data_IF_533232662030
#
_entry.id   IF_533232662030
#
_cell.length_a   1.000
_cell.length_b   1.000
_cell.length_c   1.000
_cell.angle_alpha   90.00
_cell.angle_beta   90.00
_cell.angle_gamma   90.00
#
_symmetry.space_group_name_H-M   'P 1'
#
loop_
_entity.id
_entity.type
_entity.pdbx_description
1 polymer ?
#
# COMPACT_ATOMS: atom_id res chain seq x y z
N UNK A 1 -22.77 -19.53 28.20
CA UNK A 1 -22.24 -19.83 29.55
C UNK A 1 -21.89 -17.77 30.06
N UNK A 2 -22.57 -17.49 30.24
CA UNK A 2 -21.94 -15.75 31.03
C UNK A 2 -21.15 -15.72 31.96
N UNK A 3 -19.88 -15.14 31.99
CA UNK A 3 -19.73 -14.54 33.74
C UNK A 3 -18.53 -13.35 33.75
N UNK A 4 -19.47 -12.40 33.56
CA UNK A 4 -18.73 -11.02 33.68
C UNK A 4 -18.50 -10.97 35.20
N UNK A 5 -17.24 -9.99 35.62
CA UNK A 5 -17.21 -9.71 36.62
C UNK A 5 -16.56 -8.49 37.29
N UNK A 6 -17.05 -6.92 36.87
CA UNK A 6 -16.50 -6.06 38.25
C UNK A 6 -15.74 -5.38 38.50
N UNK A 7 -15.67 -4.19 38.07
CA UNK A 7 -16.42 -3.23 38.83
C UNK A 7 -15.47 -2.55 40.07
N UNK A 8 -15.13 -0.85 40.16
CA UNK A 8 -14.19 -0.17 41.14
C UNK A 8 -14.21 1.01 40.71
N UNK A 9 -14.89 1.78 40.94
CA UNK A 9 -15.14 3.06 40.59
C UNK A 9 -15.10 3.98 42.09
N UNK A 10 -14.31 5.20 42.04
CA UNK A 10 -13.87 5.85 43.31
C UNK A 10 -14.40 7.25 42.91
N UNK A 11 -14.35 7.85 43.31
CA UNK A 11 -14.75 9.59 43.57
C UNK A 11 -14.78 10.02 44.65
N UNK A 12 -14.24 11.36 44.44
CA UNK A 12 -13.90 11.97 45.77
C UNK A 12 -13.19 13.05 44.93
N UNK A 13 -13.92 14.20 45.02
CA UNK A 13 -14.50 15.46 45.78
C UNK A 13 -13.44 16.43 45.73
N UNK A 14 -13.85 17.76 45.12
CA UNK A 14 -13.28 19.21 45.04
C UNK A 14 -12.30 19.98 46.66
N UNK A 15 -11.64 20.52 46.51
CA UNK A 15 -11.52 22.04 47.54
C UNK A 15 -10.64 22.93 47.47
N UNK A 16 -11.03 24.15 47.03
CA UNK A 16 -10.06 25.25 46.87
C UNK A 16 -9.82 25.32 47.88
N UNK A 17 -8.15 25.77 47.98
CA UNK A 17 -7.27 26.41 49.24
C UNK A 17 -6.54 27.53 48.71
N UNK A 18 -7.03 28.84 49.32
CA UNK A 18 -6.76 30.42 49.31
C UNK A 18 -5.94 30.39 50.23
N UNK A 19 -4.75 30.51 49.49
CA UNK A 19 -3.62 31.70 50.25
C UNK A 19 -2.28 32.59 50.09
N UNK A 20 -3.01 33.67 50.57
CA UNK A 20 -2.33 35.34 50.23
C UNK A 20 -0.92 34.93 50.29
N UNK A 21 -0.08 36.38 49.71
CA UNK A 21 1.30 36.85 50.37
C UNK A 21 0.63 38.54 50.23
N UNK A 22 0.94 39.03 51.10
CA UNK A 22 1.47 40.37 51.80
C UNK A 22 2.67 40.30 50.87
N UNK A 23 2.63 42.38 51.01
CA UNK A 23 2.70 42.91 51.81
C UNK A 23 3.40 44.48 51.60
N UNK A 24 3.02 45.54 52.43
CA UNK A 24 3.74 46.97 52.39
C UNK A 24 4.12 47.94 51.44
N UNK A 25 4.35 48.86 51.57
CA UNK A 25 3.80 50.33 52.63
C UNK A 25 3.56 51.66 52.56
N UNK A 26 2.84 52.36 53.54
CA UNK A 26 2.70 53.71 53.90
C UNK A 26 3.65 54.54 53.05
N UNK A 27 3.69 55.88 53.45
CA UNK A 27 2.51 56.34 54.30
C UNK A 27 2.22 58.05 53.94
N UNK A 28 1.16 58.63 54.87
CA UNK A 28 1.16 60.17 55.63
C UNK A 28 -0.31 60.60 55.10
N UNK A 29 -0.38 61.53 56.63
CA UNK A 29 -1.61 62.16 57.07
C UNK A 29 -2.38 63.01 56.39
N UNK A 30 -3.47 63.32 56.29
CA UNK A 30 -3.80 64.51 57.09
C UNK A 30 -5.12 65.12 57.72
N UNK A 31 -5.45 65.81 58.55
CA UNK A 31 -6.43 66.73 59.05
C UNK A 31 -7.17 67.39 58.20
N UNK A 32 -8.48 67.40 58.45
CA UNK A 32 -9.17 69.04 58.69
C UNK A 32 -9.73 69.41 57.14
N UNK A 33 -10.84 69.82 57.30
CA UNK A 33 -11.59 71.10 56.47
C UNK A 33 -12.76 70.88 55.67
N UNK A 34 -13.85 71.05 56.48
CA UNK A 34 -15.58 71.73 56.03
C UNK A 34 -15.15 72.50 54.57
N UNK A 35 -15.97 72.55 53.42
CA UNK A 35 -16.41 73.36 52.73
C UNK A 35 -17.02 72.91 51.49
N UNK A 36 -17.91 73.13 51.12
CA UNK A 36 -19.17 73.76 50.21
C UNK A 36 -18.79 72.79 48.43
N UNK A 37 -19.90 72.61 47.69
CA UNK A 37 -20.51 72.85 46.83
C UNK A 37 -19.80 73.81 45.61
N UNK A 38 -19.34 72.83 44.64
CA UNK A 38 -19.76 73.25 43.48
C UNK A 38 -19.26 72.16 42.35
N UNK A 39 -20.05 71.91 40.89
CA UNK A 39 -19.82 70.34 40.34
C UNK A 39 -20.40 69.44 40.38
N UNK A 40 -21.70 69.67 40.01
CA UNK A 40 -23.09 68.79 39.16
C UNK A 40 -22.30 68.71 37.52
N UNK A 41 -22.54 67.56 37.27
CA UNK A 41 -22.13 67.25 35.44
C UNK A 41 -20.09 66.68 35.46
N UNK A 42 -19.90 65.68 35.83
CA UNK A 42 -19.10 64.79 34.89
C UNK A 42 -18.61 63.28 35.56
N UNK A 43 -19.79 62.67 36.10
CA UNK A 43 -19.28 61.25 36.63
C UNK A 43 -20.52 60.33 36.19
N UNK A 44 -21.48 60.48 35.15
CA UNK A 44 -22.12 59.84 34.49
C UNK A 44 -22.09 59.33 32.97
N UNK A 45 -21.08 59.80 32.25
CA UNK A 45 -20.41 59.63 31.16
C UNK A 45 -19.72 58.11 30.49
N UNK A 46 -18.99 57.88 31.78
CA UNK A 46 -17.90 56.68 31.47
C UNK A 46 -18.24 55.19 31.70
N UNK A 47 -19.53 55.25 32.20
CA UNK A 47 -20.02 54.30 32.54
C UNK A 47 -21.08 53.32 31.62
N UNK A 48 -21.77 54.54 30.83
CA UNK A 48 -22.50 54.59 29.90
C UNK A 48 -22.00 53.58 28.68
N UNK A 49 -20.87 53.79 28.37
CA UNK A 49 -20.12 53.86 27.03
C UNK A 49 -19.29 52.38 26.92
N UNK A 50 -18.71 52.23 28.13
CA UNK A 50 -18.00 50.51 28.47
C UNK A 50 -18.77 49.41 28.08
N UNK A 51 -20.58 49.38 28.53
CA UNK A 51 -21.44 48.27 28.47
C UNK A 51 -21.64 48.13 26.75
N UNK A 52 -22.01 48.90 26.60
CA UNK A 52 -22.07 48.49 24.55
C UNK A 52 -20.76 48.28 24.26
N UNK A 53 -19.46 48.45 24.28
CA UNK A 53 -18.47 48.04 23.67
C UNK A 53 -18.04 47.04 24.22
N UNK A 54 -18.29 46.42 25.28
CA UNK A 54 -18.14 44.81 25.86
C UNK A 54 -19.16 44.00 25.83
N UNK A 55 -20.51 44.15 25.38
CA UNK A 55 -21.51 43.42 24.66
C UNK A 55 -20.88 43.61 23.20
N UNK A 56 -20.66 44.66 22.47
CA UNK A 56 -20.35 44.50 20.53
C UNK A 56 -19.02 43.46 21.06
N UNK A 57 -17.76 43.53 22.12
CA UNK A 57 -16.71 42.64 21.78
C UNK A 57 -17.02 40.60 21.89
N UNK A 58 -17.99 40.84 23.02
CA UNK A 58 -18.52 39.75 23.20
C UNK A 58 -19.17 39.17 22.00
N UNK A 59 -19.69 39.85 21.41
CA UNK A 59 -20.73 39.60 20.04
C UNK A 59 -19.96 39.18 19.05
N UNK A 60 -18.75 40.05 18.99
CA UNK A 60 -17.52 39.77 17.59
C UNK A 60 -16.99 38.42 18.26
N UNK A 61 -16.14 38.05 19.50
CA UNK A 61 -15.89 37.27 19.89
C UNK A 61 -16.77 35.54 19.59
N UNK A 62 -18.04 35.86 19.69
CA UNK A 62 -18.80 35.07 19.48
C UNK A 62 -18.80 34.18 18.47
N UNK A 63 -19.13 35.48 17.38
CA UNK A 63 -19.35 35.33 15.98
C UNK A 63 -18.20 34.73 15.09
N UNK A 64 -16.44 35.14 16.00
CA UNK A 64 -15.26 34.37 15.27
C UNK A 64 -15.36 32.97 15.85
N UNK A 65 -15.96 32.44 17.19
CA UNK A 65 -16.04 30.86 17.38
C UNK A 65 -16.90 30.04 16.42
N UNK A 66 -17.97 30.64 16.42
CA UNK A 66 -18.98 30.11 15.41
C UNK A 66 -18.59 30.08 13.95
N UNK A 67 -17.33 30.71 13.42
CA UNK A 67 -17.35 30.68 12.05
C UNK A 67 -16.33 30.05 11.92
N UNK A 68 -15.28 29.80 13.14
CA UNK A 68 -14.06 28.87 12.92
C UNK A 68 -14.67 27.26 13.25
N UNK A 69 -16.10 27.29 14.28
CA UNK A 69 -16.42 25.37 14.67
C UNK A 69 -16.83 25.25 13.20
N UNK A 70 -17.35 26.57 12.40
CA UNK A 70 -17.75 25.98 11.11
C UNK A 70 -16.83 25.68 10.11
N UNK A 71 -15.80 26.02 9.94
CA UNK A 71 -14.56 25.80 8.79
C UNK A 71 -13.90 23.89 9.83
N UNK A 72 -13.90 23.80 10.98
CA UNK A 72 -13.20 22.82 11.58
C UNK A 72 -14.24 21.65 10.77
N UNK A 73 -15.88 22.01 10.91
CA UNK A 73 -16.97 21.01 10.58
C UNK A 73 -16.55 21.02 9.22
N UNK A 74 -16.25 21.38 8.20
CA UNK A 74 -16.61 21.54 7.01
C UNK A 74 -14.84 21.11 6.28
N UNK A 75 -14.14 21.36 7.14
CA UNK A 75 -12.70 20.14 7.06
C UNK A 75 -13.07 18.79 7.42
N UNK A 76 -13.58 18.59 8.58
CA UNK A 76 -14.08 17.20 8.81
C UNK A 76 -14.80 16.65 8.05
N UNK A 77 -16.19 17.36 6.92
CA UNK A 77 -16.41 16.60 6.19
C UNK A 77 -16.01 16.17 5.07
N UNK A 78 -15.21 17.22 4.52
CA UNK A 78 -14.24 17.54 3.58
C UNK A 78 -13.11 15.89 3.40
N UNK A 79 -12.43 15.73 4.92
CA UNK A 79 -11.70 14.67 4.88
C UNK A 79 -12.34 13.56 5.35
N UNK A 80 -13.79 13.60 5.26
CA UNK A 80 -14.40 11.75 5.74
C UNK A 80 -14.50 11.57 3.96
N UNK A 81 -15.37 12.07 3.08
CA UNK A 81 -15.46 12.13 1.65
C UNK A 81 -14.50 11.96 0.63
N UNK A 82 -13.08 12.22 1.31
CA UNK A 82 -11.72 12.16 0.87
C UNK A 82 -11.39 10.48 1.16
N UNK A 83 -11.29 10.29 2.12
CA UNK A 83 -11.43 8.65 3.35
C UNK A 83 -12.46 7.81 2.20
N UNK A 84 -13.61 8.60 2.54
CA UNK A 84 -14.33 7.53 1.68
C UNK A 84 -14.34 7.50 0.20
N UNK A 85 -13.96 8.02 -0.63
CA UNK A 85 -13.43 8.13 -1.91
C UNK A 85 -12.43 6.95 -2.16
N UNK A 86 -11.28 7.35 -1.07
CA UNK A 86 -10.37 6.89 -1.08
C UNK A 86 -10.42 4.83 -0.98
N UNK A 87 -11.66 4.81 -0.19
CA UNK A 87 -11.36 3.54 0.32
C UNK A 87 -12.43 2.98 -0.83
N UNK A 88 -13.45 3.63 -1.39
CA UNK A 88 -14.14 2.76 -2.70
C UNK A 88 -13.26 2.40 -3.68
N UNK A 89 -12.14 3.93 -3.90
CA UNK A 89 -11.43 3.32 -4.89
C UNK A 89 -10.53 2.17 -4.94
N UNK A 90 -10.00 2.09 -3.47
CA UNK A 90 -9.39 0.07 -3.07
C UNK A 90 -9.72 -0.49 -2.89
N UNK A 91 -11.27 -0.67 -3.02
CA UNK A 91 -12.34 -1.69 -2.91
C UNK A 91 -12.28 -2.21 -4.25
N UNK A 92 -12.65 -0.94 -5.15
CA UNK A 92 -12.61 -1.40 -6.59
C UNK A 92 -11.62 -2.26 -7.20
N UNK A 93 -10.44 -1.67 -7.46
CA UNK A 93 -9.32 -1.66 -7.54
C UNK A 93 -8.61 -3.27 -6.91
N UNK A 94 -9.11 -3.42 -5.78
CA UNK A 94 -8.59 -4.94 -5.06
C UNK A 94 -9.59 -6.03 -5.92
N UNK A 95 -10.92 -5.87 -5.97
CA UNK A 95 -11.78 -6.53 -6.34
C UNK A 95 -11.59 -6.86 -7.93
N UNK A 96 -11.48 -6.05 -8.96
CA UNK A 96 -11.23 -6.49 -9.83
C UNK A 96 -9.85 -7.15 -10.17
N UNK A 97 -8.55 -6.49 -9.57
CA UNK A 97 -7.64 -7.03 -9.15
C UNK A 97 -7.78 -8.93 -8.80
N UNK A 98 -8.23 -9.31 -7.77
CA UNK A 98 -8.50 -10.43 -7.21
C UNK A 98 -9.65 -11.06 -8.61
N UNK A 99 -10.39 -11.09 -8.94
CA UNK A 99 -11.47 -11.02 -10.13
C UNK A 99 -10.61 -11.50 -11.72
N UNK A 100 -10.08 -10.60 -11.87
CA UNK A 100 -9.09 -11.19 -13.19
C UNK A 100 -7.83 -11.81 -12.65
N UNK A 101 -7.09 -12.29 -11.21
CA UNK A 101 -6.53 -13.44 -11.35
C UNK A 101 -6.86 -14.29 -10.70
N UNK A 102 -8.39 -14.72 -10.55
CA UNK A 102 -9.21 -16.12 -10.18
C UNK A 102 -9.00 -16.49 -11.71
N UNK A 103 -9.99 -15.56 -12.22
CA UNK A 103 -10.06 -16.41 -13.64
C UNK A 103 -9.07 -16.79 -14.20
N UNK A 104 -8.23 -15.96 -15.00
CA UNK A 104 -6.92 -16.68 -15.03
C UNK A 104 -6.23 -17.39 -14.64
N UNK A 105 -6.44 -17.66 -13.11
CA UNK A 105 -5.91 -18.93 -12.35
C UNK A 105 -6.74 -20.29 -12.81
N UNK A 106 -8.27 -19.90 -13.14
CA UNK A 106 -8.65 -21.20 -13.97
C UNK A 106 -8.96 -21.47 -14.47
N UNK A 107 -8.11 -20.85 -15.78
CA UNK A 107 -7.63 -21.03 -16.98
C UNK A 107 -6.30 -21.88 -17.09
N UNK A 108 -5.27 -21.49 -16.29
CA UNK A 108 -4.20 -21.78 -15.72
C UNK A 108 -4.35 -23.50 -15.45
N UNK A 109 -4.70 -23.26 -14.11
CA UNK A 109 -5.09 -24.86 -14.29
C UNK A 109 -5.81 -25.61 -14.85
N UNK A 110 -7.13 -24.82 -15.67
CA UNK A 110 -7.65 -26.26 -16.60
C UNK A 110 -6.54 -26.66 -18.13
N UNK A 111 -5.14 -26.00 -18.04
CA UNK A 111 -4.29 -25.98 -19.06
C UNK A 111 -4.04 -27.13 -19.19
N UNK A 112 -3.84 -28.16 -18.16
CA UNK A 112 -3.29 -29.35 -19.07
C UNK A 112 -4.26 -30.36 -19.96
N UNK A 113 -5.67 -30.18 -19.36
CA UNK A 113 -6.49 -31.04 -20.11
C UNK A 113 -7.07 -30.15 -21.43
N UNK A 114 -6.44 -28.80 -21.79
CA UNK A 114 -7.27 -28.18 -22.84
C UNK A 114 -5.80 -27.37 -23.82
N UNK A 115 -5.19 -28.08 -23.53
CA UNK A 115 -3.89 -27.86 -24.26
C UNK A 115 -3.65 -28.47 -25.83
N UNK A 116 -3.19 -27.98 -26.54
CA UNK A 116 -3.82 -27.97 -27.94
C UNK A 116 -2.68 -29.39 -28.93
N UNK A 117 -3.32 -30.31 -29.88
CA UNK A 117 -2.27 -31.15 -29.88
C UNK A 117 -1.46 -30.97 -31.18
N UNK A 118 -0.39 -31.90 -31.78
CA UNK A 118 0.67 -31.78 -32.28
C UNK A 118 -0.11 -31.48 -33.70
N UNK A 119 -1.17 -31.22 -34.22
CA UNK A 119 -1.51 -30.40 -35.47
C UNK A 119 -1.76 -29.53 -35.14
N UNK A 120 -2.37 -28.38 -34.24
CA UNK A 120 -2.42 -26.99 -34.20
C UNK A 120 -0.78 -26.72 -34.31
N UNK A 121 0.34 -27.35 -33.88
CA UNK A 121 1.74 -26.50 -34.21
C UNK A 121 2.40 -26.87 -35.25
N UNK A 122 1.56 -27.72 -36.29
CA UNK A 122 2.07 -27.74 -37.71
C UNK A 122 1.81 -26.31 -38.48
N UNK A 123 0.82 -25.93 -37.74
CA UNK A 123 0.54 -24.43 -38.97
C UNK A 123 1.02 -23.12 -38.22
N UNK A 124 2.04 -23.52 -37.41
CA UNK A 124 2.72 -22.43 -36.94
C UNK A 124 4.02 -21.80 -37.38
N UNK A 125 4.83 -21.04 -37.07
CA UNK A 125 6.26 -20.61 -38.17
C UNK A 125 7.29 -21.43 -36.99
N UNK A 126 7.68 -22.51 -37.66
CA UNK A 126 8.96 -22.84 -36.82
C UNK A 126 10.46 -22.39 -37.23
N UNK A 127 10.07 -21.32 -38.21
CA UNK A 127 12.08 -20.70 -38.45
C UNK A 127 12.52 -20.31 -37.16
N UNK A 128 13.58 -20.75 -37.27
CA UNK A 128 14.69 -20.12 -36.38
C UNK A 128 14.85 -19.26 -36.15
N UNK A 129 15.31 -17.78 -37.56
CA UNK A 129 15.06 -16.74 -37.41
C UNK A 129 13.86 -15.48 -36.58
N UNK A 130 12.69 -16.34 -36.35
CA UNK A 130 11.41 -15.75 -35.63
C UNK A 130 11.31 -16.10 -34.82
N UNK A 131 11.65 -17.34 -34.02
CA UNK A 131 11.84 -18.14 -32.74
C UNK A 131 13.21 -16.93 -31.88
N UNK A 132 14.33 -17.07 -32.74
CA UNK A 132 15.54 -16.54 -32.00
C UNK A 132 14.85 -15.12 -31.53
N UNK A 133 14.71 -14.41 -32.75
CA UNK A 133 14.41 -12.82 -32.66
C UNK A 133 12.91 -12.58 -31.31
N UNK A 134 12.13 -13.24 -31.25
CA UNK A 134 11.12 -13.55 -30.00
C UNK A 134 11.62 -14.07 -29.13
N UNK A 135 12.69 -14.97 -28.72
CA UNK A 135 13.37 -15.18 -27.18
C UNK A 135 13.93 -14.22 -26.56
N UNK A 136 14.86 -13.20 -28.11
CA UNK A 136 15.43 -11.85 -27.74
C UNK A 136 14.40 -10.99 -27.10
N UNK A 137 13.39 -10.51 -27.80
CA UNK A 137 12.00 -9.65 -27.70
C UNK A 137 12.18 -9.62 -26.05
N UNK A 138 11.92 -11.31 -25.49
CA UNK A 138 11.28 -11.30 -24.58
C UNK A 138 12.50 -11.17 -22.98
N UNK A 139 13.77 -10.67 -23.27
CA UNK A 139 14.52 -10.30 -22.50
C UNK A 139 14.56 -9.00 -21.95
N UNK A 140 13.55 -8.03 -22.98
CA UNK A 140 13.35 -6.65 -22.98
C UNK A 140 12.10 -6.67 -22.87
N UNK A 141 10.90 -7.35 -22.32
CA UNK A 141 9.89 -7.26 -22.82
C UNK A 141 9.24 -5.53 -21.39
N UNK A 142 8.15 -5.34 -21.82
CA UNK A 142 7.48 -4.11 -21.43
C UNK A 142 5.65 -4.28 -21.53
N UNK A 143 5.38 -3.71 -20.51
CA UNK A 143 3.65 -3.94 -20.72
C UNK A 143 3.37 -2.93 -21.75
N UNK A 144 3.68 -2.15 -22.44
CA UNK A 144 3.51 -1.58 -23.90
C UNK A 144 3.73 -2.42 -24.71
N UNK A 145 4.35 -3.53 -24.56
CA UNK A 145 4.53 -4.19 -25.97
C UNK A 145 3.33 -5.82 -25.81
N UNK A 146 2.80 -5.77 -24.39
CA UNK A 146 1.98 -6.82 -24.07
C UNK A 146 1.30 -7.28 -25.15
N UNK A 147 0.16 -6.70 -26.21
CA UNK A 147 -0.43 -7.44 -27.02
C UNK A 147 0.10 -7.99 -28.20
N UNK A 148 1.69 -7.31 -28.73
CA UNK A 148 2.71 -7.60 -29.82
C UNK A 148 3.05 -8.84 -29.84
N UNK A 149 3.72 -9.00 -28.38
CA UNK A 149 4.27 -10.07 -27.58
C UNK A 149 3.16 -11.67 -27.91
N UNK A 150 2.18 -10.98 -27.33
CA UNK A 150 0.88 -12.26 -27.28
C UNK A 150 0.70 -12.39 -28.98
N UNK A 151 0.58 -11.60 -29.93
CA UNK A 151 0.42 -11.67 -31.40
C UNK A 151 1.36 -12.52 -31.75
N UNK A 152 2.86 -12.43 -31.56
CA UNK A 152 3.96 -12.58 -32.17
C UNK A 152 3.94 -14.52 -31.51
N UNK A 153 3.80 -14.25 -30.46
CA UNK A 153 4.14 -15.76 -29.64
C UNK A 153 2.60 -17.01 -30.17
N UNK A 154 1.46 -16.45 -30.54
CA UNK A 154 0.26 -17.10 -30.62
C UNK A 154 0.55 -17.38 -32.53
N UNK A 155 1.87 -17.11 -33.22
CA UNK A 155 2.19 -17.52 -34.56
C UNK A 155 3.29 -18.37 -34.71
N UNK A 156 3.79 -18.37 -33.58
CA UNK A 156 5.03 -18.61 -33.46
C UNK A 156 4.93 -20.20 -32.89
N UNK A 157 5.64 -21.67 -33.15
CA UNK A 157 6.27 -22.89 -32.77
C UNK A 157 7.16 -22.65 -31.76
N UNK A 158 7.10 -22.44 -30.39
CA UNK A 158 8.64 -22.42 -29.45
C UNK A 158 8.70 -23.84 -29.12
N UNK A 159 7.72 -25.08 -29.45
CA UNK A 159 7.73 -26.61 -28.74
C UNK A 159 9.94 -26.83 -28.79
N UNK A 160 10.40 -26.42 -29.34
CA UNK A 160 12.13 -26.73 -29.46
C UNK A 160 12.74 -25.60 -28.31
N UNK A 161 12.14 -24.61 -27.80
CA UNK A 161 12.54 -23.19 -27.63
C UNK A 161 12.14 -23.42 -26.35
N UNK A 162 11.50 -23.91 -25.36
CA UNK A 162 11.14 -23.31 -24.14
C UNK A 162 11.88 -23.19 -23.26
N UNK A 163 13.12 -23.86 -23.16
CA UNK A 163 14.12 -24.02 -21.63
C UNK A 163 14.78 -22.58 -22.34
N UNK A 164 14.97 -21.75 -23.39
CA UNK A 164 15.52 -20.77 -23.94
C UNK A 164 14.44 -19.50 -23.14
N UNK A 165 12.87 -19.80 -23.95
CA UNK A 165 12.57 -19.12 -23.46
C UNK A 165 12.18 -18.68 -22.18
N UNK A 166 11.99 -19.79 -21.13
CA UNK A 166 11.94 -19.65 -20.30
C UNK A 166 13.54 -18.61 -19.17
N UNK A 167 14.35 -19.30 -20.22
CA UNK A 167 15.51 -18.53 -19.24
C UNK A 167 15.56 -17.04 -19.93
N UNK A 168 15.22 -16.41 -21.18
CA UNK A 168 15.17 -15.25 -21.44
C UNK A 168 14.00 -14.25 -20.14
N UNK A 169 12.83 -15.04 -20.40
CA UNK A 169 12.16 -14.86 -18.94
C UNK A 169 12.47 -14.02 -17.49
N UNK A 170 13.49 -15.22 -17.24
CA UNK A 170 14.28 -14.90 -16.04
C UNK A 170 15.21 -14.04 -15.81
N UNK A 171 16.34 -13.76 -17.46
CA UNK A 171 16.90 -12.59 -17.44
C UNK A 171 16.18 -11.27 -18.10
N UNK A 172 14.94 -11.34 -17.90
CA UNK A 172 14.59 -9.91 -18.69
C UNK A 172 14.85 -9.32 -17.43
N UNK A 173 14.87 -7.86 -17.52
CA UNK A 173 15.05 -6.60 -17.24
C UNK A 173 13.67 -6.25 -16.74
N UNK A 174 13.09 -6.63 -15.82
CA UNK A 174 11.39 -6.29 -15.66
C UNK A 174 11.46 -5.14 -14.69
N UNK A 175 10.51 -4.06 -14.94
CA UNK A 175 10.33 -3.30 -14.05
C UNK A 175 8.98 -3.77 -13.00
N UNK A 176 8.46 -2.91 -12.47
CA UNK A 176 7.79 -3.32 -11.40
C UNK A 176 6.38 -3.56 -12.35
N UNK A 177 6.28 -2.67 -13.45
CA UNK A 177 5.20 -1.76 -14.40
C UNK A 177 5.13 -3.24 -15.34
N UNK A 178 5.75 -3.72 -15.51
CA UNK A 178 6.17 -4.98 -16.80
C UNK A 178 5.23 -6.28 -16.23
N UNK A 179 5.50 -6.84 -15.27
CA UNK A 179 5.26 -8.24 -14.23
C UNK A 179 3.81 -8.52 -14.98
N UNK A 180 2.89 -7.49 -15.10
CA UNK A 180 1.48 -7.94 -15.72
C UNK A 180 1.73 -8.26 -16.91
N UNK A 181 2.65 -7.96 -17.91
CA UNK A 181 2.84 -8.88 -18.94
C UNK A 181 4.06 -9.78 -18.94
N UNK A 182 4.68 -9.61 -18.43
CA UNK A 182 5.65 -11.05 -18.22
C UNK A 182 4.73 -12.45 -17.06
N UNK A 183 3.57 -11.69 -16.75
CA UNK A 183 2.53 -13.14 -16.25
C UNK A 183 1.72 -13.00 -17.22
N UNK A 184 0.97 -12.36 -18.39
CA UNK A 184 0.45 -12.79 -19.16
C UNK A 184 0.98 -13.86 -20.13
N UNK A 185 1.86 -12.95 -20.82
CA UNK A 185 2.53 -13.96 -21.55
C UNK A 185 3.22 -15.83 -21.11
N UNK A 186 3.61 -15.74 -20.15
CA UNK A 186 3.69 -17.06 -18.85
C UNK A 186 2.51 -17.69 -19.05
N UNK A 187 1.41 -17.29 -18.80
CA UNK A 187 0.02 -17.30 -18.68
C UNK A 187 -0.18 -18.68 -20.62
N UNK A 188 0.09 -17.84 -21.45
CA UNK A 188 -0.02 -18.07 -22.82
C UNK A 188 0.72 -19.05 -23.37
N UNK A 189 1.91 -19.51 -22.58
CA UNK A 189 3.38 -20.19 -22.96
C UNK A 189 2.67 -21.43 -21.94
N UNK A 190 2.57 -21.19 -20.78
CA UNK A 190 1.88 -22.51 -19.54
C UNK A 190 0.48 -23.32 -20.36
N UNK A 191 -0.59 -22.43 -21.28
CA UNK A 191 -1.41 -22.90 -22.08
C UNK A 191 -1.39 -23.77 -23.13
N UNK A 192 -0.36 -23.44 -23.55
CA UNK A 192 0.06 -23.98 -24.51
C UNK A 192 1.56 -25.01 -24.70
N UNK A 193 2.43 -25.07 -23.81
CA UNK A 193 3.52 -25.61 -23.74
C UNK A 193 3.45 -26.74 -22.14
N UNK A 194 3.37 -28.14 -21.84
CA UNK A 194 3.14 -28.61 -21.07
C UNK A 194 4.86 -27.89 -20.16
N UNK A 195 5.80 -28.51 -20.89
CA UNK A 195 6.85 -28.39 -19.73
C UNK A 195 7.56 -27.11 -19.82
N UNK A 196 6.61 -25.95 -19.97
CA UNK A 196 7.20 -24.37 -19.84
C UNK A 196 7.27 -23.77 -18.49
N UNK A 197 6.92 -24.39 -17.50
CA UNK A 197 6.43 -24.25 -15.72
C UNK A 197 7.37 -24.62 -15.22
N UNK A 198 7.47 -26.31 -15.56
CA UNK A 198 9.19 -26.67 -15.38
C UNK A 198 10.58 -26.38 -15.36
N UNK A 199 10.37 -25.72 -16.94
CA UNK A 199 11.52 -24.89 -17.63
C UNK A 199 11.61 -23.67 -16.48
N UNK A 200 10.90 -22.88 -16.37
CA UNK A 200 10.89 -21.95 -15.66
C UNK A 200 11.35 -21.95 -14.30
N UNK A 201 11.21 -22.81 -13.87
CA UNK A 201 10.67 -23.10 -11.91
C UNK A 201 12.64 -23.26 -12.04
N UNK A 202 13.25 -24.26 -12.81
CA UNK A 202 14.42 -24.68 -13.00
C UNK A 202 15.37 -23.61 -13.22
N UNK A 203 15.03 -22.37 -13.59
CA UNK A 203 15.39 -21.22 -14.38
C UNK A 203 15.56 -20.14 -13.08
N UNK A 204 14.33 -20.44 -12.22
CA UNK A 204 14.11 -19.60 -10.94
C UNK A 204 15.11 -20.52 -9.85
N UNK A 205 15.34 -21.67 -9.62
CA UNK A 205 15.87 -22.60 -8.88
C UNK A 205 17.64 -22.00 -9.03
N UNK A 206 18.12 -22.07 -10.36
CA UNK A 206 19.62 -21.72 -10.75
C UNK A 206 19.72 -19.99 -9.98
N UNK A 207 18.87 -19.10 -10.65
CA UNK A 207 18.86 -18.04 -10.03
C UNK A 207 18.76 -17.91 -8.62
N UNK A 208 18.05 -18.28 -8.09
CA UNK A 208 18.39 -17.82 -6.62
C UNK A 208 18.91 -18.75 -5.60
N UNK A 209 19.65 -20.13 -6.03
CA UNK A 209 20.27 -20.73 -5.02
C UNK A 209 21.97 -20.83 -6.17
N UNK A 210 21.87 -19.81 -6.75
CA UNK A 210 23.33 -19.79 -7.51
C UNK A 210 23.85 -18.46 -6.72
N UNK A 211 22.76 -17.69 -5.66
CA UNK A 211 23.67 -16.59 -4.80
C UNK A 211 23.74 -16.79 -2.88
N UNK A 212 23.79 -17.95 -2.77
CA UNK A 212 24.01 -18.18 -1.31
C UNK A 212 25.18 -17.66 -0.85
N UNK A 213 26.22 -17.06 -1.56
CA UNK A 213 27.65 -16.31 -0.99
C UNK A 213 28.23 -14.94 -0.97
N UNK A 214 27.07 -14.39 -2.25
CA UNK A 214 27.39 -12.90 -2.67
C UNK A 214 26.05 -12.29 -1.65
N UNK A 215 26.62 -11.41 -0.94
CA UNK A 215 25.24 -10.22 -0.57
C UNK A 215 24.34 -10.16 -1.98
N UNK A 216 23.51 -9.89 -1.94
CA UNK A 216 22.46 -9.45 -2.74
C UNK A 216 22.44 -7.96 -3.93
N UNK A 217 23.33 -8.71 -4.66
CA UNK A 217 24.11 -7.17 -5.43
C UNK A 217 23.13 -6.80 -6.73
N UNK A 218 21.99 -7.41 -6.56
CA UNK A 218 20.95 -6.69 -7.22
C UNK A 218 19.88 -6.80 -6.45
N UNK A 219 19.13 -6.16 -5.54
CA UNK A 219 18.57 -6.15 -4.58
C UNK A 219 17.04 -5.48 -5.35
N UNK A 220 17.11 -4.96 -6.26
CA UNK A 220 16.15 -4.04 -7.30
C UNK A 220 15.61 -4.99 -8.13
N UNK A 221 16.09 -6.01 -8.69
CA UNK A 221 15.94 -7.29 -9.66
C UNK A 221 15.36 -8.55 -9.11
N UNK A 222 15.84 -8.57 -7.77
CA UNK A 222 15.26 -9.43 -6.87
C UNK A 222 14.09 -9.16 -6.38
N UNK A 223 13.79 -7.58 -5.85
CA UNK A 223 12.56 -7.46 -5.05
C UNK A 223 11.17 -7.66 -6.22
N UNK A 224 11.94 -7.77 -7.69
CA UNK A 224 10.65 -7.75 -8.80
C UNK A 224 10.62 -9.14 -9.25
N UNK A 225 11.28 -9.40 -9.45
CA UNK A 225 11.50 -11.14 -9.37
C UNK A 225 10.77 -11.97 -8.45
N UNK A 226 11.39 -11.76 -6.43
CA UNK A 226 10.24 -12.16 -5.54
C UNK A 226 8.87 -11.69 -6.21
N UNK A 227 8.09 -10.78 -6.56
CA UNK A 227 7.16 -10.78 -6.76
C UNK A 227 6.44 -11.73 -7.96
N UNK A 228 7.16 -11.76 -9.23
CA UNK A 228 7.14 -12.53 -10.14
C UNK A 228 6.47 -13.49 -9.74
N UNK A 229 7.94 -14.53 -8.90
CA UNK A 229 7.34 -15.29 -8.64
C UNK A 229 6.05 -15.69 -7.73
N UNK A 230 6.08 -15.17 -6.93
CA UNK A 230 4.83 -14.56 -6.47
C UNK A 230 3.42 -15.04 -6.82
N UNK A 231 3.27 -14.00 -7.86
CA UNK A 231 2.19 -13.82 -9.27
C UNK A 231 1.95 -14.94 -9.89
N UNK A 232 3.12 -15.77 -10.86
CA UNK A 232 3.17 -16.94 -10.80
C UNK A 232 2.44 -18.18 -9.98
N UNK A 233 2.82 -18.01 -8.73
CA UNK A 233 2.09 -19.08 -8.24
C UNK A 233 0.52 -18.58 -8.16
N UNK A 234 0.32 -17.51 -7.56
CA UNK A 234 -1.11 -16.80 -7.49
C UNK A 234 -2.33 -17.08 -8.93
N UNK A 235 -1.62 -17.02 -10.19
CA UNK A 235 -2.10 -17.00 -11.46
C UNK A 235 -2.19 -18.77 -11.76
N UNK A 236 -1.56 -20.01 -10.91
CA UNK A 236 -1.68 -21.19 -11.31
C UNK A 236 -0.59 -21.64 -12.34
N UNK A 237 -0.30 -20.77 -13.10
CA UNK A 237 1.14 -21.54 -13.71
C UNK A 237 2.29 -22.31 -12.94
N UNK A 238 2.95 -22.15 -11.84
CA UNK A 238 3.31 -22.55 -11.08
C UNK A 238 2.56 -23.45 -9.65
N UNK A 239 2.98 -24.60 -9.53
CA UNK A 239 1.93 -25.38 -8.65
C UNK A 239 1.69 -25.01 -7.16
N UNK A 240 1.14 -24.66 -6.47
CA UNK A 240 1.24 -24.44 -4.99
C UNK A 240 2.37 -25.35 -4.45
N UNK A 241 2.53 -26.33 -4.91
CA UNK A 241 3.52 -27.82 -3.91
C UNK A 241 4.71 -27.31 -4.85
N UNK A 242 5.11 -26.78 -5.63
CA UNK A 242 6.33 -25.97 -6.37
C UNK A 242 6.72 -24.66 -6.21
N UNK A 243 5.96 -23.83 -6.46
CA UNK A 243 6.04 -22.71 -6.45
C UNK A 243 6.53 -22.13 -4.65
N UNK A 244 5.66 -22.47 -4.09
CA UNK A 244 5.37 -22.08 -2.71
C UNK A 244 6.73 -22.24 -1.58
N UNK A 245 6.78 -23.58 -1.82
CA UNK A 245 8.69 -23.91 -1.08
C UNK A 245 9.64 -23.05 -1.52
N UNK A 246 9.65 -22.28 -2.43
CA UNK A 246 10.21 -21.65 -3.12
C UNK A 246 10.51 -19.94 -2.26
N UNK A 247 9.20 -19.59 -2.53
CA UNK A 247 8.77 -18.70 -1.89
C UNK A 247 8.70 -18.24 -0.16
N UNK A 248 8.64 -19.36 0.65
CA UNK A 248 8.59 -19.63 1.52
C UNK A 248 10.27 -19.52 1.83
N UNK A 249 11.12 -20.44 1.64
CA UNK A 249 12.84 -20.33 1.47
C UNK A 249 12.83 -19.13 1.27
N UNK A 250 13.24 -18.10 0.20
CA UNK A 250 13.37 -16.88 -0.01
C UNK A 250 12.71 -16.24 1.20
N UNK A 251 11.76 -15.88 1.33
CA UNK A 251 11.46 -14.89 2.73
C UNK A 251 11.82 -15.69 3.81
N UNK A 252 12.01 -16.68 3.83
CA UNK A 252 12.71 -16.78 5.43
C UNK A 252 14.63 -16.19 5.21
N UNK A 253 15.22 -16.38 4.35
CA UNK A 253 16.15 -16.28 3.79
C UNK A 253 16.51 -14.93 3.85
N UNK A 254 15.69 -13.67 3.78
CA UNK A 254 15.71 -12.48 3.44
C UNK A 254 15.19 -11.95 4.94
N UNK A 255 14.27 -12.85 5.62
CA UNK A 255 14.51 -12.27 7.42
C UNK A 255 15.36 -13.26 8.00
N UNK A 256 15.87 -13.85 7.76
CA UNK A 256 16.94 -14.42 8.43
C UNK A 256 18.25 -14.21 8.70
N UNK A 257 18.65 -13.86 6.94
CA UNK A 257 20.25 -13.02 7.21
C UNK A 257 20.81 -11.95 7.68
N UNK A 258 19.23 -10.89 8.00
CA UNK A 258 19.71 -9.84 8.20
C UNK A 258 18.56 -9.01 9.28
N UNK A 259 19.09 -9.28 10.60
CA UNK A 259 18.59 -9.30 11.94
C UNK A 259 18.70 -7.91 12.37
N UNK A 260 19.82 -7.41 11.68
CA UNK A 260 20.60 -6.08 12.52
C UNK A 260 20.10 -4.39 11.12
N UNK A 261 21.00 -5.13 10.32
CA UNK A 261 20.75 -4.03 9.37
C UNK A 261 19.57 -3.77 8.09
N UNK A 262 18.94 -4.43 8.38
CA UNK A 262 17.20 -4.51 7.69
C UNK A 262 17.42 -4.04 6.33
N UNK A 263 18.81 -4.26 5.97
CA UNK A 263 18.29 -4.31 4.31
C UNK A 263 17.43 -4.62 3.65
N UNK A 264 16.70 -5.79 3.86
CA UNK A 264 16.18 -5.90 2.92
C UNK A 264 14.76 -6.14 3.41
N UNK A 265 14.50 -5.09 4.40
CA UNK A 265 12.67 -4.89 4.61
C UNK A 265 12.02 -4.53 3.07
N UNK A 266 12.92 -3.29 2.48
CA UNK A 266 12.48 -3.13 1.35
C UNK A 266 11.96 -4.14 0.05
N UNK A 267 12.42 -5.48 0.17
CA UNK A 267 12.08 -6.23 -0.72
C UNK A 267 10.49 -6.88 0.05
N UNK A 268 10.99 -7.39 1.14
CA UNK A 268 9.74 -8.26 2.05
C UNK A 268 8.67 -6.78 1.66
N UNK A 269 8.54 -5.76 2.11
CA UNK A 269 7.82 -4.77 1.99
C UNK A 269 6.91 -4.53 0.88
N UNK A 270 7.93 -4.93 -0.46
CA UNK A 270 6.85 -4.71 -1.62
C UNK A 270 6.40 -6.04 -1.91
N UNK A 271 7.06 -6.88 -1.73
CA UNK A 271 5.98 -8.65 -1.76
C UNK A 271 4.85 -8.39 -1.08
N UNK A 272 4.61 -7.97 -0.02
CA UNK A 272 3.66 -7.99 1.13
C UNK A 272 2.44 -6.78 0.02
N UNK A 273 3.16 -5.78 -0.20
CA UNK A 273 1.90 -4.98 -0.73
C UNK A 273 1.59 -5.41 -2.45
N UNK A 274 2.20 -6.27 -3.41
CA UNK A 274 1.92 -6.74 -4.24
C UNK A 274 1.64 -8.06 -4.34
N UNK A 275 1.79 -9.01 -3.07
CA UNK A 275 1.20 -10.73 -3.07
C UNK A 275 0.59 -10.76 -1.97
N UNK A 276 0.60 -9.52 -0.82
CA UNK A 276 -0.07 -10.51 0.27
C UNK A 276 -1.10 -10.27 0.96
N UNK A 277 -1.96 -10.16 -0.23
CA UNK A 277 -3.64 -10.49 -0.17
C UNK A 277 -3.80 -11.83 -0.64
N UNK A 278 -2.99 -12.42 -1.60
CA UNK A 278 -3.16 -13.99 -2.14
C UNK A 278 -2.92 -14.58 -0.82
N UNK A 279 -1.52 -14.43 -0.21
CA UNK A 279 -0.71 -15.60 0.58
C UNK A 279 -1.30 -15.34 2.35
N UNK A 280 -1.51 -13.99 2.52
CA UNK A 280 -1.56 -13.96 4.20
C UNK A 280 -2.85 -13.23 4.46
N UNK A 281 -3.90 -12.91 3.31
CA UNK A 281 -5.02 -12.05 3.56
C UNK A 281 -4.63 -10.75 4.09
N UNK A 282 -3.76 -10.15 4.35
CA UNK A 282 -3.54 -9.11 4.48
C UNK A 282 -4.14 -7.40 3.93
N UNK A 283 -4.48 -6.61 4.88
CA UNK A 283 -5.70 -5.79 4.91
C UNK A 283 -4.90 -4.53 5.12
N UNK A 284 -4.27 -3.36 3.93
CA UNK A 284 -3.77 -2.16 5.13
C UNK A 284 -4.54 -1.60 6.23
N UNK A 285 -3.85 -1.42 7.43
CA UNK A 285 -4.76 -0.55 8.22
C UNK A 285 -5.22 0.46 7.78
N UNK A 286 -5.21 1.32 6.65
CA UNK A 286 -5.66 2.79 6.25
C UNK A 286 -7.36 1.55 5.84
N UNK A 287 -7.46 0.98 5.28
CA UNK A 287 -8.58 0.44 4.97
C UNK A 287 -8.99 -0.38 5.54
N UNK A 288 -8.50 -0.90 6.93
CA UNK A 288 -9.13 -2.04 7.59
C UNK A 288 -10.47 -1.17 8.98
#
# INVERSE_FOLDING_TARGET
MIKMSDAGKKKDKCDMDSRKASNKCAPQGDKGGSKSASELTEETGEVAEEKPQREAEQTEQEDEDEEKKKKEKEEEERLMEEELQSLKAYIADTTERVKGKAEARSINLAAPDNRPDESFFTKLDSSLKKNTAFIKKLRNLTEAQRESLSKELCALNLTKYIGEVAGALMDAKLKMSDVPCAIHICGILHQRYAEFSQALLESFNKYLLSKKDDKMNNASKYRVDLRFLGELVAYGILTAKEGLPVLANQLSILVSSDREEHNYLPIITSFCKHCGDDYTGIVPRKFR
#
